data_IF_416656918101
#
_entry.id   IF_416656918101
#
_cell.length_a   1.000
_cell.length_b   1.000
_cell.length_c   1.000
_cell.angle_alpha   90.00
_cell.angle_beta   90.00
_cell.angle_gamma   90.00
#
_symmetry.space_group_name_H-M   'P 1'
#
loop_
_entity.id
_entity.type
_entity.pdbx_description
1 polymer ?
#
# COMPACT_ATOMS: atom_id res chain seq x y z
N UNK A 1 -13.81 -9.85 14.96
CA UNK A 1 -13.09 -11.22 13.91
C UNK A 1 -12.19 -10.36 13.05
N UNK A 2 -11.16 -10.51 12.90
CA UNK A 2 -10.19 -10.02 11.50
C UNK A 2 -10.26 -10.80 10.08
N UNK A 3 -11.41 -10.07 9.02
CA UNK A 3 -11.69 -10.67 7.83
C UNK A 3 -9.95 -10.63 6.99
N UNK A 4 -9.34 -11.85 6.70
CA UNK A 4 -8.41 -11.44 5.07
C UNK A 4 -8.75 -11.79 4.43
N UNK A 5 -8.35 -11.09 3.02
CA UNK A 5 -8.10 -11.44 1.87
C UNK A 5 -7.13 -11.68 0.87
N UNK A 6 -6.67 -12.38 -0.28
CA UNK A 6 -5.34 -12.43 -0.90
C UNK A 6 -6.08 -12.09 -2.11
N UNK A 7 -4.87 -11.30 -2.72
CA UNK A 7 -4.89 -10.85 -3.98
C UNK A 7 -3.41 -11.48 -4.92
N UNK A 8 -3.32 -12.29 -5.55
CA UNK A 8 -2.49 -11.85 -6.56
C UNK A 8 -1.97 -10.85 -7.64
N UNK A 9 -0.86 -10.59 -7.85
CA UNK A 9 -0.01 -9.44 -8.38
C UNK A 9 -1.24 -9.07 -9.45
N UNK A 10 -1.85 -9.67 -10.34
CA UNK A 10 -2.48 -9.24 -11.53
C UNK A 10 -3.68 -8.48 -11.48
N UNK A 11 -4.61 -8.91 -10.25
CA UNK A 11 -5.42 -8.23 -9.66
C UNK A 11 -5.12 -6.72 -8.75
N UNK A 12 -4.08 -6.41 -8.84
CA UNK A 12 -3.68 -5.49 -7.90
C UNK A 12 -2.95 -4.59 -8.54
N UNK A 13 -2.14 -5.05 -10.07
CA UNK A 13 -1.04 -4.40 -11.27
C UNK A 13 -1.77 -2.88 -10.88
N UNK A 14 -0.80 -2.37 -10.93
CA UNK A 14 -0.38 -1.11 -11.14
C UNK A 14 -0.89 -0.20 -12.56
N UNK A 15 -2.01 0.84 -12.87
CA UNK A 15 -2.56 0.94 -14.43
C UNK A 15 -0.67 1.58 -14.63
N UNK A 16 -0.52 1.70 -15.98
CA UNK A 16 0.85 2.30 -16.25
C UNK A 16 0.89 3.67 -16.03
N UNK A 17 -0.28 4.40 -16.48
CA UNK A 17 -0.98 5.95 -16.58
C UNK A 17 -0.35 5.73 -15.27
N UNK A 18 -0.97 5.24 -14.02
CA UNK A 18 -0.91 5.35 -12.52
C UNK A 18 0.70 5.51 -12.19
N UNK A 19 1.17 4.27 -12.44
CA UNK A 19 2.66 3.89 -12.11
C UNK A 19 3.67 5.06 -12.73
N UNK A 20 3.03 5.82 -14.05
CA UNK A 20 4.08 7.19 -14.47
C UNK A 20 3.89 7.96 -14.34
N UNK A 21 2.85 8.53 -13.01
CA UNK A 21 2.59 9.56 -12.30
C UNK A 21 3.35 9.50 -10.96
N UNK A 22 3.12 8.43 -10.24
CA UNK A 22 4.39 7.81 -9.21
C UNK A 22 5.77 7.89 -9.66
N UNK A 23 6.22 7.56 -10.25
CA UNK A 23 7.34 8.01 -11.47
C UNK A 23 8.11 9.05 -11.77
N UNK A 24 6.73 10.05 -11.68
CA UNK A 24 6.80 11.55 -12.31
C UNK A 24 7.47 11.54 -13.86
N UNK A 25 7.48 10.16 -14.66
CA UNK A 25 7.25 10.05 -16.14
C UNK A 25 6.50 11.02 -16.62
N UNK A 26 6.45 12.08 -17.80
CA UNK A 26 5.78 13.13 -18.39
C UNK A 26 5.12 12.41 -19.38
N UNK A 27 5.45 11.79 -20.25
CA UNK A 27 4.95 11.26 -21.18
C UNK A 27 5.48 9.80 -21.78
N UNK A 28 5.16 9.14 -23.15
CA UNK A 28 5.59 7.82 -22.65
C UNK A 28 6.68 7.47 -23.64
N UNK A 29 7.63 8.96 -24.61
CA UNK A 29 8.66 8.73 -24.72
C UNK A 29 10.04 8.35 -23.50
N UNK A 30 9.65 8.97 -22.57
CA UNK A 30 10.22 9.09 -21.23
C UNK A 30 9.87 7.41 -20.43
N UNK A 31 8.94 6.74 -20.70
CA UNK A 31 8.32 5.73 -20.19
C UNK A 31 8.77 4.62 -20.66
N UNK A 32 9.43 4.95 -22.10
CA UNK A 32 10.05 4.22 -22.83
C UNK A 32 11.44 3.45 -22.08
N UNK A 33 12.24 4.41 -21.54
CA UNK A 33 13.30 4.59 -20.74
C UNK A 33 13.07 3.48 -19.79
N UNK A 34 12.33 3.12 -19.00
CA UNK A 34 12.17 2.23 -17.71
C UNK A 34 11.22 1.43 -18.17
N UNK A 35 10.70 1.04 -19.30
CA UNK A 35 9.74 0.27 -19.70
C UNK A 35 9.57 -1.49 -19.52
N UNK A 36 11.04 -1.59 -20.06
CA UNK A 36 11.65 -3.12 -20.03
C UNK A 36 11.93 -3.34 -18.36
N UNK A 37 12.39 -2.18 -17.54
CA UNK A 37 12.53 -2.96 -15.92
C UNK A 37 11.21 -2.84 -15.42
N UNK A 38 9.93 -2.14 -15.90
CA UNK A 38 8.45 -2.30 -15.29
C UNK A 38 8.26 -3.74 -15.99
N UNK A 39 8.36 -4.08 -17.11
CA UNK A 39 7.63 -5.48 -17.04
C UNK A 39 8.34 -6.69 -16.91
N UNK A 40 9.67 -6.05 -16.57
CA UNK A 40 10.40 -7.27 -15.91
C UNK A 40 10.62 -7.37 -14.60
N UNK A 41 9.69 -6.39 -13.65
CA UNK A 41 9.64 -6.43 -12.29
C UNK A 41 7.93 -6.89 -12.81
N UNK A 42 7.20 -6.45 -13.31
CA UNK A 42 5.47 -7.77 -13.60
C UNK A 42 5.99 -8.82 -13.40
N UNK A 43 6.59 -9.65 -14.22
CA UNK A 43 6.87 -10.63 -14.73
C UNK A 43 7.73 -11.95 -13.60
N UNK A 44 8.46 -10.86 -12.92
CA UNK A 44 9.10 -11.42 -11.93
C UNK A 44 8.20 -11.74 -10.37
N UNK A 45 6.82 -10.75 -10.72
CA UNK A 45 6.25 -11.25 -8.87
C UNK A 45 4.41 -11.28 -9.73
N UNK A 46 4.54 -11.83 -10.97
CA UNK A 46 2.87 -12.42 -11.05
C UNK A 46 2.08 -13.69 -10.65
N UNK A 47 3.92 -14.21 -10.24
CA UNK A 47 2.95 -15.40 -9.40
C UNK A 47 3.18 -14.88 -7.49
N UNK A 48 3.53 -13.82 -7.39
CA UNK A 48 3.32 -13.59 -5.74
C UNK A 48 1.91 -13.88 -4.91
N UNK A 49 2.23 -14.87 -3.67
CA UNK A 49 1.08 -14.59 -3.24
C UNK A 49 0.87 -14.10 -2.11
N UNK A 50 2.27 -12.88 -1.74
CA UNK A 50 2.71 -12.58 -0.28
C UNK A 50 1.41 -11.29 -0.27
N UNK A 51 0.54 -10.69 -1.36
CA UNK A 51 -0.34 -9.63 -0.70
C UNK A 51 -1.53 -10.42 -0.30
N UNK A 52 -1.25 -9.45 1.20
CA UNK A 52 -2.43 -9.77 1.63
C UNK A 52 -3.02 -8.44 2.49
N UNK A 53 -4.17 -8.54 3.06
CA UNK A 53 -5.32 -7.15 2.98
C UNK A 53 -6.35 -8.00 3.95
N UNK A 54 -6.68 -7.11 4.95
CA UNK A 54 -8.05 -7.59 5.68
C UNK A 54 -8.43 -6.00 6.72
N UNK A 55 -9.30 -6.69 6.89
CA UNK A 55 -10.05 -5.52 7.98
C UNK A 55 -10.58 -5.83 9.40
N UNK A 56 -11.27 -5.31 10.35
CA UNK A 56 -12.12 -5.00 11.16
C UNK A 56 -12.70 -4.52 11.71
N UNK A 57 -13.67 -4.66 11.52
CA UNK A 57 -14.81 -3.58 11.95
C UNK A 57 -14.94 -3.07 13.61
N UNK A 58 -14.60 -2.07 14.19
CA UNK A 58 -14.59 -2.06 15.69
C UNK A 58 -15.88 -1.11 16.03
N UNK A 59 -16.62 -1.26 17.59
CA UNK A 59 -17.27 -0.78 18.01
C UNK A 59 -16.64 -0.07 18.49
N UNK A 60 -16.81 1.78 18.41
CA UNK A 60 -16.55 2.84 18.87
C UNK A 60 -16.99 4.08 19.54
N UNK A 61 -17.67 4.04 20.37
CA UNK A 61 -18.96 4.47 21.01
C UNK A 61 -18.50 6.20 21.62
N UNK A 62 -17.08 6.21 21.41
CA UNK A 62 -17.01 7.23 21.81
C UNK A 62 -15.48 8.33 21.02
N UNK A 63 -15.32 9.33 21.00
CA UNK A 63 -14.35 9.97 20.16
C UNK A 63 -14.23 11.29 21.20
N UNK A 64 -12.81 11.33 21.75
CA UNK A 64 -12.37 12.33 22.37
C UNK A 64 -11.33 13.37 21.20
N UNK A 65 -11.83 14.35 20.36
CA UNK A 65 -11.04 15.29 19.82
C UNK A 65 -10.02 15.96 20.36
N UNK A 66 -10.14 16.03 21.79
CA UNK A 66 -9.39 17.50 22.43
C UNK A 66 -8.11 16.29 22.65
N UNK A 67 -8.29 15.35 23.14
CA UNK A 67 -7.04 14.54 23.48
C UNK A 67 -6.46 13.55 22.15
N UNK A 68 -7.69 13.83 21.03
CA UNK A 68 -7.03 12.55 19.87
C UNK A 68 -7.09 11.35 20.08
N UNK A 69 -8.13 10.57 20.54
CA UNK A 69 -8.29 9.36 21.18
C UNK A 69 -9.58 9.10 20.67
N UNK A 70 -9.98 8.03 20.73
CA UNK A 70 -11.07 7.47 19.87
C UNK A 70 -11.10 5.60 20.91
N UNK A 71 -12.36 5.82 21.44
CA UNK A 71 -12.11 4.76 22.63
C UNK A 71 -12.90 3.38 21.66
N UNK A 72 -12.40 2.29 21.80
CA UNK A 72 -13.01 1.27 20.68
C UNK A 72 -13.19 -0.15 21.33
N UNK A 73 -13.96 -0.96 21.41
CA UNK A 73 -14.15 -2.09 22.24
C UNK A 73 -13.01 -2.73 21.82
N UNK A 74 -12.21 -2.75 21.20
CA UNK A 74 -10.24 -3.21 21.45
C UNK A 74 -9.82 -2.03 22.12
N UNK A 75 -9.84 -1.58 22.87
CA UNK A 75 -8.91 -0.37 22.98
C UNK A 75 -9.15 1.06 22.77
N UNK A 76 -7.78 1.56 23.30
CA UNK A 76 -7.75 2.96 22.68
C UNK A 76 -6.68 2.87 21.43
N UNK A 77 -7.77 4.20 20.37
CA UNK A 77 -6.99 4.34 19.34
C UNK A 77 -6.00 6.05 19.37
N UNK A 78 -4.95 6.28 19.64
CA UNK A 78 -4.60 7.35 19.07
C UNK A 78 -3.96 8.17 18.04
N UNK A 79 -5.20 8.82 17.65
CA UNK A 79 -5.06 9.32 15.70
C UNK A 79 -5.05 10.98 16.13
N UNK A 80 -4.83 11.13 17.03
CA UNK A 80 -4.31 12.49 17.24
C UNK A 80 -5.76 13.41 16.92
N UNK A 81 -5.47 14.78 17.41
CA UNK A 81 -6.75 15.58 16.62
C UNK A 81 -7.42 15.69 15.18
N UNK A 82 -6.53 16.20 14.76
CA UNK A 82 -6.82 15.78 12.89
C UNK A 82 -7.91 14.52 12.63
N UNK A 83 -7.24 13.34 12.59
CA UNK A 83 -7.71 12.25 12.46
C UNK A 83 -9.05 11.91 13.33
N UNK A 84 -8.93 11.95 14.55
CA UNK A 84 -10.12 12.34 15.45
C UNK A 84 -11.39 12.96 15.28
N UNK A 85 -11.12 13.97 14.85
CA UNK A 85 -12.02 15.29 14.17
C UNK A 85 -12.87 14.47 12.98
N UNK A 86 -12.51 13.22 12.18
CA UNK A 86 -13.24 12.84 10.74
C UNK A 86 -14.10 11.78 11.25
N UNK A 87 -13.62 11.35 12.56
CA UNK A 87 -14.33 9.85 13.14
C UNK A 87 -15.39 10.63 14.15
N UNK A 88 -15.91 12.64 13.89
CA UNK A 88 -16.76 12.52 15.01
C UNK A 88 -18.40 11.97 14.85
N UNK A 89 -18.84 11.44 15.52
CA UNK A 89 -20.04 10.69 15.48
C UNK A 89 -20.49 9.50 14.88
N UNK A 90 -19.33 8.70 14.81
CA UNK A 90 -18.85 7.41 14.62
C UNK A 90 -19.29 6.56 15.22
N UNK A 91 -20.28 5.86 15.19
CA UNK A 91 -20.22 4.37 16.38
C UNK A 91 -19.63 3.11 15.74
N UNK A 92 -18.99 3.47 14.98
CA UNK A 92 -18.01 2.04 14.16
C UNK A 92 -17.30 2.69 13.13
N UNK A 93 -15.63 1.88 13.64
CA UNK A 93 -14.46 2.34 12.47
C UNK A 93 -14.07 1.13 11.96
N UNK A 94 -13.88 0.74 10.39
CA UNK A 94 -12.94 -0.21 9.99
C UNK A 94 -11.87 -0.05 9.92
N UNK A 95 -10.90 -1.00 10.80
CA UNK A 95 -9.88 -0.88 10.34
C UNK A 95 -9.33 -1.90 9.31
N UNK A 96 -8.22 -1.01 8.15
CA UNK A 96 -7.81 -2.08 7.17
C UNK A 96 -6.31 -2.17 7.57
N UNK A 97 -5.99 -3.69 7.49
CA UNK A 97 -4.36 -3.61 7.25
C UNK A 97 -3.93 -4.35 5.91
N UNK A 98 -2.78 -3.81 4.96
CA UNK A 98 -2.63 -4.91 4.05
C UNK A 98 -1.09 -4.74 3.88
N UNK A 99 -0.69 -5.34 3.39
CA UNK A 99 1.05 -5.92 2.90
C UNK A 99 0.94 -6.35 1.22
N UNK A 100 2.05 -5.83 1.06
CA UNK A 100 2.83 -6.71 -0.29
C UNK A 100 3.72 -7.49 -0.14
N UNK A 101 3.51 -8.27 0.63
CA UNK A 101 5.33 -8.82 1.34
C UNK A 101 6.17 -8.68 1.46
N UNK A 102 7.17 -9.34 1.45
CA UNK A 102 9.27 -9.12 1.28
C UNK A 102 9.41 -8.93 0.24
N UNK A 103 8.72 -9.40 -0.49
CA UNK A 103 9.25 -9.54 -2.32
C UNK A 103 10.08 -8.66 -2.83
N UNK A 104 9.17 -7.45 -2.68
CA UNK A 104 9.01 -6.09 -3.06
C UNK A 104 10.52 -5.76 -2.47
N UNK A 105 10.75 -5.40 -0.97
CA UNK A 105 11.79 -4.64 -0.77
C UNK A 105 13.49 -5.86 -0.71
N UNK A 106 13.20 -7.26 -0.69
CA UNK A 106 14.15 -7.80 -1.50
C UNK A 106 14.88 -7.89 -2.72
N UNK A 107 13.68 -7.52 -3.62
CA UNK A 107 14.46 -6.85 -5.01
C UNK A 107 14.86 -5.63 -4.88
N UNK A 108 14.49 -5.15 -4.22
CA UNK A 108 15.01 -3.47 -4.06
C UNK A 108 16.36 -3.81 -3.62
N UNK A 109 16.56 -4.54 -2.58
CA UNK A 109 17.77 -4.48 -1.87
C UNK A 109 18.83 -5.15 -3.18
N UNK A 110 18.58 -6.13 -3.44
CA UNK A 110 19.22 -7.14 -4.51
C UNK A 110 19.69 -5.80 -5.32
N UNK A 111 18.94 -5.17 -6.19
CA UNK A 111 19.37 -3.90 -6.78
C UNK A 111 19.84 -2.96 -6.81
N UNK A 112 20.03 -2.48 -5.40
CA UNK A 112 20.76 -1.17 -4.72
C UNK A 112 22.20 -2.02 -4.48
N UNK A 113 22.27 -3.30 -3.87
CA UNK A 113 23.56 -3.85 -3.78
C UNK A 113 24.51 -4.40 -5.03
N UNK A 114 23.66 -4.04 -6.42
CA UNK A 114 24.27 -4.54 -7.29
C UNK A 114 24.90 -2.72 -8.01
N UNK A 115 23.82 -1.95 -7.53
CA UNK A 115 23.96 -0.71 -7.97
C UNK A 115 23.35 -0.02 -9.27
N UNK A 116 22.36 -0.91 -9.12
CA UNK A 116 21.22 -0.71 -10.18
C UNK A 116 19.84 0.24 -9.42
N UNK A 117 20.32 1.22 -9.55
CA UNK A 117 19.76 2.52 -8.41
C UNK A 117 18.58 2.51 -8.94
N UNK A 118 18.03 2.79 -10.35
CA UNK A 118 16.54 3.01 -10.71
C UNK A 118 15.95 1.65 -11.03
N UNK A 119 16.41 0.44 -11.41
CA UNK A 119 15.42 -0.79 -11.30
C UNK A 119 15.08 -0.27 -9.63
N UNK A 120 15.80 -0.56 -8.26
CA UNK A 120 15.43 -0.40 -7.00
C UNK A 120 14.09 0.51 -6.77
N UNK A 121 14.50 1.68 -7.47
CA UNK A 121 13.27 2.73 -7.31
C UNK A 121 12.05 2.26 -8.10
N UNK A 122 12.22 1.67 -9.29
CA UNK A 122 10.78 0.96 -10.09
C UNK A 122 10.54 -0.39 -9.03
N UNK A 123 10.92 -0.65 -8.77
CA UNK A 123 10.37 -1.77 -7.99
C UNK A 123 10.04 -1.44 -6.55
N UNK A 124 10.16 0.12 -5.49
CA UNK A 124 9.75 0.24 -4.91
C UNK A 124 8.60 0.98 -5.21
N UNK A 125 8.15 2.05 -5.83
CA UNK A 125 7.41 2.48 -6.76
C UNK A 125 5.97 2.10 -6.90
N UNK A 126 6.54 0.90 -7.92
CA UNK A 126 5.50 -0.68 -7.80
C UNK A 126 5.09 -1.11 -6.74
N UNK A 127 5.89 -1.22 -5.88
CA UNK A 127 5.54 -1.74 -4.47
C UNK A 127 4.39 -1.13 -3.71
N UNK A 128 4.97 0.06 -3.43
CA UNK A 128 3.44 0.94 -2.70
C UNK A 128 2.73 1.26 -3.22
N UNK A 129 2.50 1.44 -4.64
CA UNK A 129 0.77 1.28 -5.14
C UNK A 129 0.21 0.08 -5.05
N UNK A 130 0.82 -0.50 -5.31
CA UNK A 130 0.22 -2.05 -4.96
C UNK A 130 -0.31 -2.14 -3.73
N UNK A 131 0.38 -1.94 -2.71
CA UNK A 131 0.03 -1.98 -1.48
C UNK A 131 -2.16 -1.27 -1.05
N UNK A 132 -1.83 0.11 -1.91
CA UNK A 132 -2.81 1.09 -1.86
C UNK A 132 -4.28 0.42 -2.87
N UNK A 133 -3.72 -0.14 -4.23
CA UNK A 133 -4.66 -0.96 -4.59
C UNK A 133 -5.02 -2.64 -3.97
N UNK A 134 -4.69 -2.29 -2.95
CA UNK A 134 -4.97 -3.79 -2.19
C UNK A 134 -5.72 -3.26 -0.93
N UNK A 135 -5.80 -1.99 -1.02
CA UNK A 135 -6.40 -2.11 0.47
C UNK A 135 -8.23 -1.42 -0.11
#
# INVERSE_FOLDING_TARGET
>A
MFRSYTFSFEEVRPEIPVLMEYLQIPDSESYALVSEIVEKTFDELKDSKEIIGGYRVLDCPEVNMREGIVACSAGYLHTGRKISGYMKGSGRIALFLCTAGKIFTGLSQAYQQNGDFLEAFVVESIGSEKVENAM
#
